data_IF_847639263516
#
_entry.id   IF_847639263516
#
_cell.length_a   1.000
_cell.length_b   1.000
_cell.length_c   1.000
_cell.angle_alpha   90.00
_cell.angle_beta   90.00
_cell.angle_gamma   90.00
#
_symmetry.space_group_name_H-M   'P 1'
#
loop_
_entity.id
_entity.type
_entity.pdbx_description
1 polymer ?
#
# COMPACT_ATOMS: atom_id res chain seq x y z
N UNK A 1 4.10 -16.70 -4.61
CA UNK A 1 4.09 -15.37 -4.21
C UNK A 1 5.74 -14.78 -3.88
N UNK A 2 5.82 -14.00 -4.98
CA UNK A 2 7.25 -13.31 -4.20
C UNK A 2 7.04 -11.56 -4.47
N UNK A 3 7.81 -10.76 -3.45
CA UNK A 3 7.64 -9.64 -2.86
C UNK A 3 8.78 -8.85 -3.74
N UNK A 4 8.14 -8.07 -4.59
CA UNK A 4 8.96 -7.37 -5.80
C UNK A 4 9.49 -5.60 -5.46
N UNK A 5 8.64 -5.41 -4.58
CA UNK A 5 9.05 -3.86 -3.63
C UNK A 5 8.29 -3.64 -2.78
N UNK A 6 8.99 -2.97 -1.45
CA UNK A 6 8.09 -2.63 -0.51
C UNK A 6 7.98 -0.77 -0.33
N UNK A 7 6.82 -0.21 -0.31
CA UNK A 7 6.69 0.81 -0.86
C UNK A 7 6.05 1.59 0.26
N UNK A 8 6.25 2.88 0.69
CA UNK A 8 5.94 4.35 1.93
C UNK A 8 5.83 5.21 1.47
N UNK A 9 4.37 5.92 1.55
CA UNK A 9 4.27 7.31 1.39
C UNK A 9 5.00 8.07 2.80
N UNK A 10 5.38 9.48 2.36
CA UNK A 10 4.89 10.14 3.23
C UNK A 10 4.07 11.54 3.08
N UNK A 11 3.30 11.93 4.07
CA UNK A 11 2.50 12.79 4.17
C UNK A 11 3.17 13.81 3.32
N UNK A 12 2.14 14.07 2.32
CA UNK A 12 2.64 15.26 1.37
C UNK A 12 1.19 15.84 1.13
N UNK A 13 1.37 17.42 0.52
CA UNK A 13 0.11 18.03 0.19
C UNK A 13 -0.62 18.01 -1.10
N UNK A 14 -1.77 17.43 -0.74
CA UNK A 14 -2.62 17.36 -2.25
C UNK A 14 -4.34 17.49 -1.76
N UNK A 15 -4.01 18.95 -2.30
CA UNK A 15 -5.25 19.66 -1.99
C UNK A 15 -6.57 19.07 -2.33
N UNK A 16 -6.71 18.06 -3.30
CA UNK A 16 -7.63 17.00 -3.54
C UNK A 16 -8.16 15.83 -2.62
N UNK A 17 -7.26 15.93 -1.91
CA UNK A 17 -7.32 14.77 -0.62
C UNK A 17 -8.34 15.29 0.39
N UNK A 18 -9.31 14.71 0.30
CA UNK A 18 -10.62 14.69 1.43
C UNK A 18 -10.45 14.69 2.78
N UNK A 19 -9.45 14.15 2.99
CA UNK A 19 -8.76 14.08 4.81
C UNK A 19 -8.17 14.70 5.51
N UNK A 20 -7.94 15.35 6.28
CA UNK A 20 -7.26 16.07 7.20
C UNK A 20 -6.16 16.56 6.73
N UNK A 21 -6.31 17.96 7.43
CA UNK A 21 -4.90 19.03 6.48
C UNK A 21 -4.62 18.97 5.22
N UNK A 22 -5.40 18.22 4.15
CA UNK A 22 -5.03 18.35 2.48
C UNK A 22 -3.57 17.52 2.54
N UNK A 23 -3.65 16.60 3.36
CA UNK A 23 -2.65 15.78 3.23
C UNK A 23 -2.52 14.38 2.74
N UNK A 24 -1.55 13.84 2.25
CA UNK A 24 -1.82 12.52 1.60
C UNK A 24 -0.96 11.27 1.52
N UNK A 25 -0.75 10.22 1.89
CA UNK A 25 0.79 9.67 1.51
C UNK A 25 0.41 8.51 0.55
N UNK A 26 -0.55 8.92 -0.49
CA UNK A 26 -1.16 7.62 -1.13
C UNK A 26 0.04 7.96 -2.69
N UNK A 27 1.29 8.45 -2.73
CA UNK A 27 1.90 9.00 -3.57
C UNK A 27 3.05 7.84 -2.83
N UNK A 28 3.04 6.13 -2.61
CA UNK A 28 3.58 5.23 -2.20
C UNK A 28 4.87 4.94 -3.07
N UNK A 29 6.42 5.11 -2.88
CA UNK A 29 7.50 5.18 -3.46
C UNK A 29 8.63 3.47 -3.25
N UNK A 30 9.12 3.20 -3.74
CA UNK A 30 9.81 2.17 -3.83
C UNK A 30 11.27 2.18 -2.16
N UNK A 31 11.09 1.68 -0.81
CA UNK A 31 11.64 1.86 0.11
C UNK A 31 12.93 0.58 -0.04
N UNK A 32 14.64 0.92 0.07
CA UNK A 32 15.22 0.11 0.06
C UNK A 32 15.84 0.01 1.62
N UNK A 33 15.90 -1.29 1.46
CA UNK A 33 16.15 -2.17 3.02
C UNK A 33 14.68 -2.90 3.44
N UNK A 34 14.95 -3.35 4.81
CA UNK A 34 14.07 -3.75 5.73
C UNK A 34 13.62 -2.85 6.06
N UNK A 35 11.06 -3.30 6.21
CA UNK A 35 10.94 -2.21 6.54
C UNK A 35 10.31 -3.08 8.31
N UNK A 36 9.58 -2.80 8.92
CA UNK A 36 9.25 -3.45 10.16
C UNK A 36 7.64 -3.51 9.75
N UNK A 37 6.96 -4.55 9.87
CA UNK A 37 5.55 -4.61 10.54
C UNK A 37 5.73 -4.70 11.49
N UNK A 38 4.18 -4.12 12.00
CA UNK A 38 3.46 -4.47 13.62
C UNK A 38 2.28 -3.83 13.27
N UNK A 39 1.23 -4.35 14.26
CA UNK A 39 -0.45 -4.23 14.25
C UNK A 39 -0.04 -2.48 14.53
N UNK A 40 -0.54 -1.94 14.20
CA UNK A 40 -0.88 0.02 14.44
C UNK A 40 -2.07 0.13 15.60
N UNK A 41 -3.19 -0.87 15.98
CA UNK A 41 -3.89 -0.42 16.52
C UNK A 41 -5.52 -0.45 15.77
N UNK A 42 -6.39 0.35 16.74
CA UNK A 42 -7.77 -0.16 16.06
C UNK A 42 -7.67 1.53 14.98
N UNK A 43 -8.61 1.11 13.87
CA UNK A 43 -9.04 1.99 13.32
C UNK A 43 -9.54 3.41 13.73
N UNK A 44 -9.08 4.76 12.98
CA UNK A 44 -9.28 5.72 14.34
C UNK A 44 -7.96 6.54 14.73
N UNK A 45 -7.30 5.65 15.19
CA UNK A 45 -6.06 5.66 16.32
C UNK A 45 -4.99 5.14 15.66
N UNK A 46 -4.87 3.47 15.15
CA UNK A 46 -3.77 3.53 14.04
C UNK A 46 -3.61 3.62 12.63
N UNK A 47 -2.37 4.23 12.07
CA UNK A 47 -2.42 4.22 10.83
C UNK A 47 -1.40 3.13 9.97
N UNK A 48 -0.70 3.42 9.25
CA UNK A 48 -0.15 2.44 8.69
C UNK A 48 0.87 0.87 9.80
N UNK A 49 0.68 -0.18 9.07
CA UNK A 49 1.39 -0.71 9.45
C UNK A 49 2.76 -1.11 9.43
N UNK A 50 3.28 -0.56 8.63
CA UNK A 50 4.73 0.00 7.98
C UNK A 50 5.61 1.04 8.55
N UNK A 51 6.73 0.80 9.19
CA UNK A 51 7.04 2.04 9.64
C UNK A 51 7.98 2.50 8.69
N UNK A 52 7.47 3.93 9.17
CA UNK A 52 7.84 4.96 7.81
C UNK A 52 6.88 5.63 6.74
N UNK A 53 6.07 4.48 6.87
CA UNK A 53 4.52 4.97 5.64
C UNK A 53 3.52 5.95 7.02
N UNK A 54 2.79 6.49 6.04
CA UNK A 54 2.00 7.65 6.48
C UNK A 54 0.16 7.34 6.08
N UNK A 55 -0.34 7.39 7.30
CA UNK A 55 -1.56 7.46 6.56
C UNK A 55 -2.67 8.35 7.35
N UNK A 56 -2.56 9.40 6.44
CA UNK A 56 -3.26 10.89 6.52
C UNK A 56 -5.00 11.03 7.15
N UNK A 57 -6.07 9.77 6.64
CA UNK A 57 -7.21 9.92 7.06
C UNK A 57 -7.34 8.94 8.18
N UNK A 58 -6.82 8.79 9.06
CA UNK A 58 -7.66 7.67 10.13
C UNK A 58 -8.96 7.57 10.35
N UNK A 59 -10.05 8.77 10.05
CA UNK A 59 -11.44 7.99 9.98
C UNK A 59 -11.83 6.86 8.98
N UNK A 60 -10.85 6.92 7.89
CA UNK A 60 -11.50 6.15 6.69
C UNK A 60 -10.26 5.55 6.72
N UNK A 61 -9.21 5.11 6.69
CA UNK A 61 -7.84 4.35 6.21
C UNK A 61 -7.17 4.03 7.34
N UNK A 62 -6.28 2.54 7.28
CA UNK A 62 -5.46 2.61 8.73
C UNK A 62 -6.05 1.35 9.78
N UNK A 63 -5.17 1.56 10.77
CA UNK A 63 -6.15 0.14 11.80
C UNK A 63 -5.63 -1.23 11.08
N UNK A 64 -5.75 -1.97 12.52
CA UNK A 64 -5.64 -3.12 12.02
C UNK A 64 -5.77 -4.67 11.10
N UNK A 65 -7.04 -3.75 10.72
CA UNK A 65 -7.39 -4.36 9.18
C UNK A 65 -7.13 -3.42 7.84
N UNK A 66 -6.76 -2.72 8.02
CA UNK A 66 -5.89 -1.80 7.18
C UNK A 66 -4.25 -1.60 7.21
N UNK A 67 -4.10 -2.53 7.81
CA UNK A 67 -2.46 -1.98 8.33
C UNK A 67 -1.41 -2.36 6.81
N UNK A 68 -1.88 -3.22 6.50
CA UNK A 68 -0.99 -2.97 5.03
C UNK A 68 -1.72 -3.41 3.60
N UNK A 69 -1.62 -2.69 2.95
CA UNK A 69 -2.28 -2.78 1.34
C UNK A 69 -0.41 -3.42 0.42
N UNK A 70 -1.72 -5.00 -0.02
CA UNK A 70 -0.90 -5.50 -1.04
C UNK A 70 -1.77 -5.20 -2.72
N UNK A 71 -0.89 -5.24 -3.83
CA UNK A 71 -1.40 -5.38 -5.28
C UNK A 71 -0.50 -5.93 -6.24
N UNK A 72 -1.06 -6.92 -6.90
CA UNK A 72 -0.13 -7.43 -7.59
C UNK A 72 0.75 -7.16 -9.28
N UNK A 73 1.50 -7.10 -9.47
CA UNK A 73 2.50 -6.28 -10.48
C UNK A 73 1.36 -6.95 -11.62
N UNK A 74 1.32 -7.97 -12.09
CA UNK A 74 0.14 -8.73 -13.16
C UNK A 74 -1.01 -7.40 -13.47
N UNK A 75 -1.50 -7.16 -12.17
CA UNK A 75 -2.61 -5.66 -12.49
C UNK A 75 -2.33 -4.24 -12.83
N UNK A 76 -1.01 -4.21 -12.17
CA UNK A 76 -0.42 -3.14 -12.60
C UNK A 76 -0.15 -3.22 -14.51
N UNK A 77 0.33 -4.51 -14.71
CA UNK A 77 0.58 -4.50 -15.94
C UNK A 77 -1.04 -4.27 -16.67
N UNK A 78 -1.65 -5.24 -16.00
CA UNK A 78 -3.09 -5.05 -16.87
C UNK A 78 -3.26 -3.30 -17.04
N UNK A 79 -3.64 -2.66 -15.65
CA UNK A 79 -3.97 -1.20 -16.02
C UNK A 79 -2.98 -0.65 -17.00
N UNK A 80 -1.63 -0.39 -16.59
CA UNK A 80 -0.54 -0.31 -17.93
C UNK A 80 -1.09 -0.46 -19.44
N UNK A 81 -1.48 -1.43 -19.89
CA UNK A 81 -1.81 -1.60 -21.11
C UNK A 81 -3.49 -0.95 -21.53
N UNK A 82 -4.29 -0.80 -20.24
CA UNK A 82 -5.32 0.02 -20.55
C UNK A 82 -5.42 1.00 -20.28
N UNK A 83 -4.27 1.85 -20.01
CA UNK A 83 -3.95 3.48 -19.84
C UNK A 83 -3.33 3.57 -21.13
N UNK A 84 -3.27 2.80 -22.32
CA UNK A 84 -2.12 3.06 -23.39
C UNK A 84 -0.87 2.95 -23.08
N UNK A 85 -0.27 2.06 -22.37
CA UNK A 85 1.22 1.54 -22.27
C UNK A 85 2.25 2.81 -21.15
N UNK A 86 1.33 3.44 -20.56
CA UNK A 86 2.22 4.35 -19.81
C UNK A 86 2.42 3.29 -18.75
N UNK A 87 3.89 4.11 -18.26
CA UNK A 87 4.66 3.48 -16.99
C UNK A 87 3.84 3.15 -16.06
N UNK A 88 3.65 2.19 -14.61
CA UNK A 88 2.95 2.17 -13.59
C UNK A 88 3.87 1.34 -12.88
N UNK A 89 4.55 2.34 -12.31
CA UNK A 89 5.68 1.71 -10.95
C UNK A 89 5.52 1.37 -9.92
N UNK A 90 5.76 0.04 -9.51
CA UNK A 90 5.50 -0.37 -8.14
C UNK A 90 4.98 0.63 -7.33
N UNK A 91 4.15 0.44 -6.55
CA UNK A 91 3.47 2.33 -5.29
C UNK A 91 2.91 2.80 -6.12
N UNK A 92 2.41 2.45 -7.57
CA UNK A 92 1.29 3.42 -8.00
C UNK A 92 -0.14 3.38 -7.99
N UNK A 93 -0.45 2.20 -6.88
CA UNK A 93 -1.70 2.13 -6.86
C UNK A 93 -1.69 2.55 -5.06
N UNK A 94 -0.85 3.12 -4.67
CA UNK A 94 -0.51 3.85 -3.63
C UNK A 94 -0.83 1.77 -2.02
N UNK A 95 0.17 0.72 -2.88
CA UNK A 95 0.22 -0.24 -2.12
C UNK A 95 1.46 -0.39 -1.19
N UNK A 96 1.71 -0.92 -0.31
CA UNK A 96 2.43 -1.23 0.33
C UNK A 96 3.54 -2.52 0.22
N UNK A 97 2.52 -3.31 -0.50
CA UNK A 97 3.40 -4.68 -1.16
C UNK A 97 3.09 -4.39 -2.72
N UNK A 98 4.16 -4.74 -3.51
CA UNK A 98 3.69 -4.96 -5.47
C UNK A 98 4.15 -6.22 -4.93
N UNK A 99 3.38 -7.62 -5.26
CA UNK A 99 3.36 -8.56 -5.35
C UNK A 99 3.63 -9.53 -6.81
N UNK A 100 4.09 -10.67 -6.90
CA UNK A 100 4.27 -11.13 -8.56
C UNK A 100 3.91 -12.58 -8.08
N UNK A 101 3.25 -13.21 -8.61
CA UNK A 101 2.90 -14.75 -8.96
C UNK A 101 1.98 -15.29 -7.45
N UNK A 102 1.19 -14.44 -7.08
CA UNK A 102 0.09 -14.19 -6.51
C UNK A 102 -1.33 -13.46 -7.23
N UNK A 103 -2.24 -14.17 -7.36
CA UNK A 103 -3.96 -13.45 -7.45
C UNK A 103 -4.24 -12.53 -6.41
N UNK A 104 -4.19 -11.39 -5.92
CA UNK A 104 -4.43 -10.52 -5.02
C UNK A 104 -5.92 -10.45 -4.58
N UNK A 105 -6.39 -10.43 -5.96
CA UNK A 105 -8.36 -9.90 -6.35
C UNK A 105 -8.96 -11.28 -5.97
N UNK A 106 -8.16 -12.13 -6.07
CA UNK A 106 -8.88 -13.50 -5.88
C UNK A 106 -8.55 -14.13 -4.73
N UNK A 107 -7.91 -13.70 -3.78
CA UNK A 107 -7.34 -14.44 -2.98
C UNK A 107 -8.45 -14.40 -1.83
N UNK A 108 -8.49 -15.52 -0.97
CA UNK A 108 -9.68 -15.64 0.25
C UNK A 108 -9.47 -14.86 1.53
N UNK A 109 -10.73 -14.83 1.80
CA UNK A 109 -10.67 -13.57 3.16
C UNK A 109 -10.40 -14.37 4.03
N UNK A 110 -9.12 -14.31 5.08
CA UNK A 110 -8.57 -14.99 5.95
C UNK A 110 -7.68 -16.06 6.12
N UNK A 111 -7.40 -16.02 4.22
CA UNK A 111 -6.26 -16.09 3.59
C UNK A 111 -4.94 -15.93 4.48
N UNK A 112 -3.91 -16.88 4.80
CA UNK A 112 -2.48 -16.05 5.51
C UNK A 112 -1.10 -16.47 4.63
N UNK A 113 -0.42 -15.25 4.20
CA UNK A 113 0.82 -15.32 3.26
C UNK A 113 1.59 -15.36 4.10
N UNK A 114 2.45 -15.89 3.89
CA UNK A 114 4.22 -15.53 4.64
C UNK A 114 5.24 -14.49 3.89
N UNK A 115 4.93 -13.20 4.52
CA UNK A 115 6.24 -12.59 3.52
C UNK A 115 7.46 -11.67 4.96
N UNK A 116 8.43 -11.86 4.29
CA UNK A 116 9.79 -11.39 4.98
C UNK A 116 10.10 -12.61 6.14
N UNK A 117 11.10 -13.02 6.82
CA UNK A 117 11.42 -13.73 7.73
C UNK A 117 11.05 -13.16 9.34
#
# INVERSE_FOLDING_TARGET
>A
MRLLSVNVGRPTPLPSAGGPGGLSGIDKRPFEGAVRVSDPGPKGTGGSGLAGDAVCDLRNHGGSDQAVYAFAREELDAWQRQLGGRELANGSFGENLTTLGVDVSGALIGERWRVGA
#
